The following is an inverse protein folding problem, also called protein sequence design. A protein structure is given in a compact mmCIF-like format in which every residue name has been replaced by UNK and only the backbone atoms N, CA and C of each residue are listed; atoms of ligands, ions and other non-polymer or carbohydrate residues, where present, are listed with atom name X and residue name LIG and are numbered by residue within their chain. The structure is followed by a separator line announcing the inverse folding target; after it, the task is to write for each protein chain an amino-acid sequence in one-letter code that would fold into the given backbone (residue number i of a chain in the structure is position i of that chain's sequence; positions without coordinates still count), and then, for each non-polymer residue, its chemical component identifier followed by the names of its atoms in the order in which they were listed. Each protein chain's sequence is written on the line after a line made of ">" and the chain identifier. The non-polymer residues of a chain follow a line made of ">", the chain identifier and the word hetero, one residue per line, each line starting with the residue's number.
data_IF_564991619401
#
_entry.id   IF_564991619401
#
_cell.length_a   1.000
_cell.length_b   1.000
_cell.length_c   1.000
_cell.angle_alpha   90.00
_cell.angle_beta   90.00
_cell.angle_gamma   90.00
#
_symmetry.space_group_name_H-M   'P 1'
#
loop_
_entity.id
_entity.type
_entity.pdbx_description
1 polymer ?
#
# COMPACT_ATOMS: atom_id res chain seq x y z
N UNK A 1 -8.32 -3.24 -26.59
CA UNK A 1 -7.17 -2.82 -25.47
C UNK A 1 -6.86 -3.38 -24.58
N UNK A 2 -6.36 -4.29 -23.79
CA UNK A 2 -6.01 -4.82 -22.86
C UNK A 2 -5.86 -4.53 -21.70
N UNK A 3 -6.80 -4.34 -21.48
CA UNK A 3 -7.22 -3.75 -19.92
C UNK A 3 -6.94 -4.98 -18.82
N UNK A 4 -6.33 -5.10 -17.39
CA UNK A 4 -6.44 -5.73 -16.57
C UNK A 4 -6.47 -5.29 -15.24
N UNK A 5 -7.03 -5.34 -14.29
CA UNK A 5 -7.21 -5.29 -12.97
C UNK A 5 -6.95 -6.50 -11.68
N UNK A 6 -6.30 -5.82 -10.82
CA UNK A 6 -5.87 -6.45 -9.67
C UNK A 6 -6.38 -6.19 -8.31
N UNK A 7 -6.29 -6.91 -7.40
CA UNK A 7 -6.86 -6.48 -5.88
C UNK A 7 -5.99 -7.31 -4.89
N UNK A 8 -5.64 -6.29 -4.00
CA UNK A 8 -4.51 -6.45 -2.90
C UNK A 8 -5.40 -6.25 -1.82
N UNK A 9 -4.84 -7.28 -0.94
CA UNK A 9 -5.57 -6.91 0.80
C UNK A 9 -4.32 -7.10 1.46
N UNK A 10 -3.77 -6.30 2.65
CA UNK A 10 -2.85 -6.21 3.55
C UNK A 10 -3.44 -5.65 5.02
N UNK A 11 -3.02 -6.29 6.10
CA UNK A 11 -3.91 -6.18 7.00
C UNK A 11 -1.55 -6.38 8.31
N UNK A 12 -1.91 -5.39 9.00
CA UNK A 12 -0.59 -5.81 10.06
C UNK A 12 -1.48 -5.13 11.70
N UNK A 13 -1.07 -5.64 12.38
CA UNK A 13 -0.92 -5.70 13.88
C UNK A 13 -0.34 -4.20 13.96
N UNK A 14 -1.12 -3.72 15.22
CA UNK A 14 -0.73 -2.29 16.21
C UNK A 14 0.45 -2.53 17.02
N UNK A 15 1.18 -1.63 17.14
CA UNK A 15 1.82 -2.22 18.79
C UNK A 15 2.58 -0.87 19.40
N UNK A 16 2.68 -0.59 20.56
CA UNK A 16 3.21 1.11 20.90
C UNK A 16 4.73 0.79 20.87
N UNK A 17 5.11 2.81 20.37
CA UNK A 17 6.09 2.56 20.66
C UNK A 17 6.69 2.10 18.81
N UNK A 18 5.70 1.93 17.75
CA UNK A 18 6.24 1.63 16.51
C UNK A 18 5.71 2.78 15.72
N UNK A 19 6.81 3.81 14.71
CA UNK A 19 6.15 4.56 13.97
C UNK A 19 5.32 4.06 13.17
N UNK A 20 4.04 4.83 12.75
CA UNK A 20 3.36 4.51 12.13
C UNK A 20 3.66 5.49 10.55
N UNK A 21 4.02 4.38 9.43
CA UNK A 21 3.91 5.05 8.10
C UNK A 21 2.54 3.75 7.29
N UNK A 22 2.04 5.03 6.60
CA UNK A 22 1.29 4.72 5.45
C UNK A 22 1.16 5.61 4.07
N UNK A 23 0.68 4.85 3.25
CA UNK A 23 1.02 5.58 1.93
C UNK A 23 2.19 6.20 1.93
N UNK A 24 3.62 5.72 2.14
CA UNK A 24 5.14 6.46 1.94
C UNK A 24 4.46 7.65 2.94
N UNK A 25 3.97 8.18 3.70
CA UNK A 25 3.91 9.29 5.15
C UNK A 25 4.07 8.59 6.15
N UNK A 26 5.00 9.29 7.15
CA UNK A 26 4.69 8.72 8.54
C UNK A 26 4.06 9.93 9.55
N UNK A 27 3.32 9.57 9.95
CA UNK A 27 2.35 9.89 10.66
C UNK A 27 2.35 10.02 12.23
N UNK A 28 2.02 10.96 13.06
CA UNK A 28 2.01 10.86 14.48
C UNK A 28 1.50 10.27 14.99
N UNK A 29 1.15 9.05 15.72
CA UNK A 29 0.47 8.51 16.51
C UNK A 29 1.00 7.49 17.92
N UNK A 30 0.27 7.07 18.77
CA UNK A 30 1.25 5.90 19.57
C UNK A 30 1.53 4.95 19.57
N UNK A 31 0.93 4.20 17.98
CA UNK A 31 0.99 2.38 18.01
C UNK A 31 1.45 3.00 16.51
N UNK A 32 2.49 2.38 15.95
CA UNK A 32 2.95 1.64 14.39
C UNK A 32 2.41 0.49 14.22
N UNK A 33 2.42 -0.47 12.66
CA UNK A 33 2.70 -1.75 12.36
C UNK A 33 3.67 -2.60 12.55
N UNK A 34 3.28 -3.21 13.07
CA UNK A 34 4.33 -4.20 13.17
C UNK A 34 4.41 -5.24 11.58
N UNK A 35 6.00 -4.96 11.47
CA UNK A 35 6.34 -6.20 10.05
C UNK A 35 7.80 -6.17 9.99
N UNK A 36 8.81 -6.72 9.31
CA UNK A 36 9.57 -6.72 8.39
C UNK A 36 9.98 -5.48 8.02
N UNK A 37 9.47 -5.22 7.10
CA UNK A 37 9.83 -3.56 6.81
C UNK A 37 9.11 -2.23 7.61
N UNK A 38 9.06 -1.08 6.83
CA UNK A 38 8.48 -0.28 7.29
C UNK A 38 7.25 -0.23 8.10
N UNK A 39 6.74 -1.53 7.75
CA UNK A 39 5.06 -1.34 8.30
C UNK A 39 3.87 -1.04 7.23
N UNK A 40 3.86 -0.33 6.00
CA UNK A 40 3.21 0.39 5.31
C UNK A 40 2.19 -0.28 4.54
N UNK A 41 1.08 -0.59 5.28
CA UNK A 41 -0.23 -1.84 4.35
C UNK A 41 -0.41 -1.14 3.48
N UNK A 42 -0.72 0.18 3.42
CA UNK A 42 -1.28 0.97 2.15
C UNK A 42 -0.58 0.71 0.89
N UNK A 43 0.94 0.65 0.90
CA UNK A 43 1.53 0.52 -0.03
C UNK A 43 1.66 -0.73 -0.20
N UNK A 44 1.81 -1.82 1.15
CA UNK A 44 2.10 -3.35 0.64
C UNK A 44 1.05 -3.61 -0.20
N UNK A 45 -0.61 -3.34 0.30
CA UNK A 45 -1.96 -3.77 -0.82
C UNK A 45 -1.39 -3.09 -2.08
N UNK A 46 -1.39 -1.85 -2.27
CA UNK A 46 -1.15 -1.67 -3.77
C UNK A 46 0.22 -2.18 -4.57
N UNK A 47 0.81 -2.82 -3.95
CA UNK A 47 1.70 -3.45 -4.69
C UNK A 47 1.69 -5.17 -5.13
N UNK A 48 0.87 -5.65 -4.01
CA UNK A 48 -0.37 -7.02 -3.90
C UNK A 48 -1.26 -6.53 -5.54
N UNK A 49 -1.89 -5.41 -5.46
CA UNK A 49 -2.85 -5.19 -6.51
C UNK A 49 -1.91 -4.85 -8.08
N UNK A 50 -1.29 -4.44 -8.05
CA UNK A 50 -0.50 -4.38 -9.69
C UNK A 50 0.18 -5.61 -9.77
N UNK A 51 0.53 -6.25 -8.70
CA UNK A 51 1.49 -7.60 -9.84
C UNK A 51 0.51 -8.84 -9.82
N UNK A 52 -0.43 -8.70 -8.83
CA UNK A 52 -1.88 -9.40 -9.19
C UNK A 52 -2.52 -8.95 -10.79
N UNK A 53 -2.62 -8.06 -11.26
CA UNK A 53 -2.99 -7.37 -12.14
C UNK A 53 -2.04 -7.85 -13.55
N UNK A 54 -0.93 -8.15 -13.30
CA UNK A 54 -0.04 -9.01 -14.25
C UNK A 54 0.64 -10.18 -13.95
N UNK A 55 -0.56 -10.88 -13.65
CA UNK A 55 -0.28 -12.51 -12.86
C UNK A 55 1.29 -12.23 -12.36
N UNK A 56 1.87 -11.80 -11.86
CA UNK A 56 3.00 -11.65 -11.41
C UNK A 56 3.51 -12.19 -10.04
N UNK A 57 2.28 -12.32 -9.95
CA UNK A 57 2.07 -13.11 -7.89
C UNK A 57 1.79 -11.93 -6.70
N UNK A 58 2.66 -11.86 -5.49
CA UNK A 58 2.19 -10.89 -4.98
C UNK A 58 3.66 -10.15 -4.10
N UNK A 59 3.56 -9.58 -3.66
CA UNK A 59 4.91 -9.15 -2.96
C UNK A 59 5.90 -10.30 -2.00
N UNK A 60 5.42 -10.88 -1.30
CA UNK A 60 6.24 -11.94 -0.45
C UNK A 60 7.32 -12.99 -1.74
N UNK A 61 6.26 -13.16 -2.54
CA UNK A 61 7.23 -13.87 -3.49
C UNK A 61 8.52 -13.02 -4.17
N UNK A 62 8.19 -11.32 -4.24
CA UNK A 62 9.55 -11.07 -4.90
C UNK A 62 10.60 -10.06 -3.85
N UNK A 63 9.72 -9.80 -2.75
CA UNK A 63 10.48 -9.22 -1.55
C UNK A 63 10.46 -9.64 -0.24
N UNK A 64 10.46 -11.06 -0.30
CA UNK A 64 10.53 -12.20 0.74
C UNK A 64 10.62 -11.58 2.52
N UNK A 65 10.20 -11.62 3.20
CA UNK A 65 10.51 -10.92 4.95
C UNK A 65 11.30 -11.74 5.61
N UNK A 66 11.87 -13.03 4.72
CA UNK A 66 13.16 -13.78 5.48
C UNK A 66 13.93 -12.96 5.28
N UNK A 67 14.07 -12.20 4.03
CA UNK A 67 15.67 -11.95 3.59
C UNK A 67 15.81 -10.34 4.02
N UNK A 68 17.16 -10.37 5.02
CA UNK A 68 17.55 -9.14 5.42
C UNK A 68 17.89 -7.85 4.69
N UNK A 69 17.73 -8.20 3.56
CA UNK A 69 17.70 -7.46 2.11
C UNK A 69 16.68 -5.93 2.34
N UNK A 70 15.33 -6.56 2.78
CA UNK A 70 14.74 -5.88 3.17
C UNK A 70 13.67 -5.70 4.12
N UNK A 71 14.67 -5.40 5.18
CA UNK A 71 14.66 -5.31 7.30
C UNK A 71 14.48 -4.23 7.01
N UNK A 72 13.17 -3.15 7.36
CA UNK A 72 12.64 -1.85 7.60
C UNK A 72 12.73 -1.07 6.60
N UNK A 73 12.82 -1.66 5.32
CA UNK A 73 12.98 -0.77 4.15
C UNK A 73 12.14 -0.05 4.14
N UNK A 74 12.34 1.08 3.30
CA UNK A 74 10.81 2.16 2.97
C UNK A 74 10.24 1.56 1.93
N UNK A 75 9.14 0.95 2.29
CA UNK A 75 8.24 0.36 1.20
C UNK A 75 8.06 1.29 -0.48
N UNK A 76 8.16 2.74 -0.71
CA UNK A 76 8.21 3.57 -2.02
C UNK A 76 9.06 2.40 -2.33
N UNK A 77 9.84 2.21 -2.37
CA UNK A 77 11.32 1.62 -2.66
C UNK A 77 10.82 0.32 -3.29
N UNK A 78 10.45 -0.52 -2.63
CA UNK A 78 9.26 -1.40 -3.10
C UNK A 78 8.30 -1.54 -4.58
N UNK A 79 7.45 -0.30 -4.42
CA UNK A 79 6.37 0.03 -4.86
C UNK A 79 7.17 0.49 -6.43
N UNK A 80 8.25 1.47 -6.61
CA UNK A 80 9.30 1.58 -7.34
C UNK A 80 9.25 0.40 -8.03
N UNK A 81 10.18 -0.46 -7.70
CA UNK A 81 10.21 -1.71 -8.28
C UNK A 81 8.98 -2.41 -8.81
N UNK A 82 8.12 -2.53 -8.18
CA UNK A 82 6.96 -2.88 -8.84
C UNK A 82 6.58 -2.24 -10.01
N UNK A 83 6.09 -0.82 -9.97
CA UNK A 83 6.21 -0.52 -11.06
C UNK A 83 6.72 -0.11 -12.31
N UNK A 84 8.62 -0.45 -12.22
CA UNK A 84 9.50 -1.14 -13.01
C UNK A 84 8.98 -2.61 -13.49
N UNK A 85 9.10 -3.31 -12.99
CA UNK A 85 8.44 -4.55 -13.65
C UNK A 85 7.55 -4.63 -13.82
N UNK A 86 6.73 -3.85 -14.04
CA UNK A 86 5.31 -3.73 -14.57
C UNK A 86 5.46 -3.07 -15.81
N UNK A 87 6.42 -2.09 -15.98
CA UNK A 87 6.48 -1.61 -17.64
C UNK A 87 7.42 -2.32 -17.92
N UNK A 88 8.86 -2.83 -17.68
CA UNK A 88 9.65 -4.17 -18.31
C UNK A 88 8.56 -5.28 -18.95
N UNK A 89 7.55 -5.78 -18.67
CA UNK A 89 6.55 -6.19 -19.09
C UNK A 89 5.57 -5.94 -20.05
N UNK A 90 6.09 -4.59 -20.65
CA UNK A 90 4.63 -4.24 -21.66
C UNK A 90 3.64 -3.19 -20.97
N UNK A 91 3.73 -3.25 -19.28
CA UNK A 91 2.18 -2.74 -18.59
C UNK A 91 2.78 -1.05 -18.35
N UNK A 92 1.59 -0.09 -18.23
CA UNK A 92 1.45 1.23 -18.11
C UNK A 92 0.28 0.45 -17.02
N UNK A 93 0.72 1.64 -15.94
CA UNK A 93 -0.56 1.95 -14.65
C UNK A 93 -1.57 2.85 -15.36
N UNK A 94 -2.81 2.22 -15.47
CA UNK A 94 -3.93 3.04 -15.36
C UNK A 94 -4.38 4.03 -14.46
N UNK A 95 -4.84 3.50 -13.18
CA UNK A 95 -5.51 4.02 -11.82
C UNK A 95 -5.13 3.14 -10.85
N UNK A 96 -5.01 3.49 -9.71
CA UNK A 96 -5.08 2.64 -8.19
C UNK A 96 -6.22 3.59 -7.07
N UNK A 97 -6.33 2.91 -6.50
CA UNK A 97 -7.63 3.21 -5.42
C UNK A 97 -6.96 2.40 -4.03
N UNK A 98 -6.76 2.65 -3.22
CA UNK A 98 -7.01 1.83 -2.09
C UNK A 98 -7.80 2.49 -0.86
N UNK A 99 -8.41 1.87 0.11
CA UNK A 99 -9.48 1.94 1.35
C UNK A 99 -8.47 1.22 2.55
N UNK A 100 -8.52 2.59 3.29
CA UNK A 100 -7.55 1.86 4.61
C UNK A 100 -8.84 1.87 5.63
N UNK A 101 -9.25 1.08 6.77
CA UNK A 101 -9.85 0.69 7.75
C UNK A 101 -8.99 0.98 8.74
N UNK A 102 -9.14 2.07 9.46
CA UNK A 102 -8.13 2.31 10.73
C UNK A 102 -9.37 3.08 11.81
N UNK A 103 -9.11 2.78 12.92
CA UNK A 103 -10.16 3.02 14.00
C UNK A 103 -9.58 4.54 14.57
N UNK A 104 -8.51 4.32 14.49
CA UNK A 104 -7.75 5.60 15.07
C UNK A 104 -6.19 5.52 14.07
N UNK A 105 -5.17 7.07 14.06
CA UNK A 105 -5.38 8.14 13.93
C UNK A 105 -6.61 8.17 13.24
N UNK A 106 -6.98 10.10 12.96
CA UNK A 106 -7.67 10.27 11.97
C UNK A 106 -6.74 10.76 10.69
N UNK A 107 -6.66 9.66 9.42
CA UNK A 107 -6.19 9.95 8.13
C UNK A 107 -6.53 11.13 7.17
N UNK A 108 -8.27 11.53 7.04
CA UNK A 108 -7.99 12.89 6.13
C UNK A 108 -6.92 13.62 6.08
N UNK A 109 -6.24 14.20 7.02
CA UNK A 109 -4.91 15.11 6.82
C UNK A 109 -4.05 14.50 5.76
N UNK A 110 -3.85 13.37 6.06
CA UNK A 110 -2.57 12.98 5.22
C UNK A 110 -2.95 12.18 4.16
N UNK A 111 -4.44 12.45 3.58
CA UNK A 111 -4.38 11.56 2.18
C UNK A 111 -3.84 12.72 0.84
N UNK A 112 -4.02 13.30 1.28
CA UNK A 112 -2.89 13.94 -0.02
C UNK A 112 -1.62 13.82 -0.28
N UNK A 113 -1.08 13.71 0.91
CA UNK A 113 0.64 13.48 0.81
C UNK A 113 0.57 12.16 0.59
N UNK A 114 -0.12 11.49 0.77
CA UNK A 114 -0.09 9.81 0.76
C UNK A 114 -0.46 9.47 -0.67
N UNK A 115 -1.45 10.34 -1.66
CA UNK A 115 -1.48 10.32 -3.08
C UNK A 115 -0.63 10.38 -3.60
N UNK A 116 0.40 11.61 -3.10
CA UNK A 116 1.46 12.33 -4.00
C UNK A 116 2.39 11.46 -3.89
N UNK A 117 2.79 11.06 -2.64
CA UNK A 117 3.83 10.29 -2.64
C UNK A 117 3.55 8.80 -3.36
N UNK A 118 2.10 7.97 -3.48
CA UNK A 118 2.42 6.77 -4.18
C UNK A 118 2.63 6.96 -5.52
N UNK A 119 1.86 8.25 -5.85
CA UNK A 119 2.12 8.70 -7.71
C UNK A 119 2.97 8.70 -7.69
N UNK A 120 4.10 9.71 -7.30
CA UNK A 120 5.66 9.42 -7.48
C UNK A 120 6.08 8.36 -7.52
N UNK A 121 5.76 7.74 -6.82
CA UNK A 121 6.59 6.09 -6.43
C UNK A 121 6.38 5.37 -8.10
N UNK A 122 5.19 5.10 -8.49
CA UNK A 122 4.73 4.71 -9.26
C UNK A 122 5.39 4.66 -10.93
N UNK A 123 5.82 6.50 -10.48
CA UNK A 123 5.92 7.52 -11.97
C UNK A 123 4.19 7.55 -12.80
N UNK A 124 3.08 8.22 -11.75
CA UNK A 124 1.89 8.72 -12.87
C UNK A 124 1.58 9.74 -12.06
N UNK A 125 0.19 10.58 -12.57
CA UNK A 125 0.04 11.57 -12.22
C UNK A 125 -0.70 11.33 -11.11
N UNK A 126 -0.85 12.48 -9.93
CA UNK A 126 -1.77 12.31 -8.94
C UNK A 126 -3.09 12.08 -8.95
N UNK A 127 -3.93 12.26 -9.79
CA UNK A 127 -4.85 12.22 -10.37
C UNK A 127 -5.44 10.67 -10.34
N UNK A 128 -4.30 10.01 -10.89
CA UNK A 128 -4.33 8.45 -10.85
C UNK A 128 -4.37 7.59 -9.55
N UNK A 129 -4.34 8.34 -8.64
CA UNK A 129 -3.86 7.57 -7.56
C UNK A 129 -4.81 8.43 -5.94
N UNK A 130 -5.67 7.10 -6.08
CA UNK A 130 -6.98 7.84 -4.71
C UNK A 130 -6.64 6.86 -3.30
N UNK A 131 -7.11 7.68 -2.67
CA UNK A 131 -6.90 6.61 -0.86
C UNK A 131 -8.12 7.80 -0.48
N UNK A 132 -8.76 6.88 0.22
CA UNK A 132 -9.81 6.68 1.31
C UNK A 132 -9.60 6.02 2.19
N UNK A 133 -10.26 6.53 3.86
CA UNK A 133 -9.99 6.05 4.62
C UNK A 133 -11.24 6.36 5.65
N UNK A 134 -11.65 5.18 6.16
CA UNK A 134 -12.82 4.93 6.64
C UNK A 134 -12.66 4.02 8.43
N UNK A 135 -13.28 4.29 9.32
CA UNK A 135 -13.76 3.62 10.48
C UNK A 135 -14.18 2.46 10.13
N UNK A 136 -14.22 1.48 11.07
CA UNK A 136 -15.39 0.07 11.45
C UNK A 136 -16.51 0.14 12.10
N UNK A 137 -17.06 1.28 12.55
CA UNK A 137 -17.03 1.92 13.98
C UNK A 137 -17.49 1.10 14.73
N UNK A 138 -16.04 1.21 15.37
CA UNK A 138 -15.62 0.15 16.71
C UNK A 138 -15.79 -1.08 16.19
N UNK A 139 -16.55 -1.61 14.99
CA UNK A 139 -16.55 -3.28 14.99
C UNK A 139 -14.87 -3.69 14.68
N UNK A 140 -15.12 -5.23 14.81
CA UNK A 140 -13.61 -5.81 14.90
C UNK A 140 -12.21 -5.31 15.47
N UNK A 141 -11.17 -6.04 14.79
CA UNK A 141 -10.05 -5.95 15.28
C UNK A 141 -9.46 -4.38 15.11
N UNK A 142 -10.29 -4.05 13.85
CA UNK A 142 -9.45 -2.28 13.26
C UNK A 142 -10.38 -1.36 14.60
N UNK A 143 -11.79 -1.36 14.35
CA UNK A 143 -12.56 -1.22 15.87
C UNK A 143 -12.22 -0.84 17.02
N UNK A 144 -10.91 -1.95 17.55
CA UNK A 144 -10.76 -2.03 18.37
C UNK A 144 -9.00 -1.43 18.55
N UNK A 145 -8.65 -0.86 17.53
CA UNK A 145 -7.35 -0.62 17.33
C UNK A 145 -6.31 -1.56 17.73
N UNK A 146 -6.18 -2.61 17.33
CA UNK A 146 -5.58 -3.98 17.40
C UNK A 146 -4.82 -4.29 15.80
N UNK A 147 -5.04 -3.35 14.33
CA UNK A 147 -4.75 -3.68 13.11
C UNK A 147 -5.06 -2.64 12.51
N UNK A 148 -4.61 -2.60 11.17
CA UNK A 148 -5.08 -1.68 10.30
C UNK A 148 -5.24 -2.68 9.02
N UNK A 149 -6.25 -2.53 8.03
CA UNK A 149 -6.46 -3.53 6.76
C UNK A 149 -6.63 -2.26 5.92
N UNK A 150 -6.16 -2.55 4.94
CA UNK A 150 -6.51 -2.02 3.50
C UNK A 150 -6.14 -3.31 2.40
N UNK A 151 -7.86 -2.34 1.47
CA UNK A 151 -7.45 -2.89 0.41
C UNK A 151 -7.23 -2.01 -0.72
N UNK A 152 -6.66 -2.57 -1.92
CA UNK A 152 -6.49 -1.87 -3.11
C UNK A 152 -6.85 -2.74 -4.78
N UNK A 153 -7.04 -1.41 -5.52
CA UNK A 153 -7.68 -1.97 -6.61
C UNK A 153 -6.23 -1.22 -7.59
N UNK A 154 -6.02 -1.79 -8.60
CA UNK A 154 -5.20 -1.76 -9.53
C UNK A 154 -5.88 -1.83 -10.94
N UNK A 155 -5.77 -0.29 -11.86
CA UNK A 155 -6.27 -0.58 -13.56
C UNK A 155 -4.47 -0.56 -14.39
N UNK A 156 -4.12 -2.17 -14.91
CA UNK A 156 -2.93 -1.56 -15.69
C UNK A 156 -3.73 -2.20 -17.24
N UNK A 157 -2.59 -1.16 -18.22
CA UNK A 157 -2.92 -2.16 -19.95
C UNK A 157 -1.57 -1.82 -20.05
N UNK A 158 -1.95 -3.01 -21.51
CA UNK A 158 -0.87 -2.93 -22.43
C UNK A 158 -0.60 -1.89 -23.07
N UNK A 159 0.46 -1.53 -23.53
CA UNK A 159 1.05 -0.64 -24.70
C UNK A 159 1.06 -0.97 -26.21
#
# INVERSE_FOLDING_TARGET
>A
MDFRIGHGYDVHALAEGLPLVLGGVEIAHTKGCVAHSDGDVVIHALCDALLGAAALGDIGMHFPDTSDEFKGIDSKILLRKVAALLREKGYEIGNADCTIRAQRPILRPHIDAMRAAMAEAMGVDGDRMSVKATTTEQLGFEGREEGISVSAVALIYKK
#
